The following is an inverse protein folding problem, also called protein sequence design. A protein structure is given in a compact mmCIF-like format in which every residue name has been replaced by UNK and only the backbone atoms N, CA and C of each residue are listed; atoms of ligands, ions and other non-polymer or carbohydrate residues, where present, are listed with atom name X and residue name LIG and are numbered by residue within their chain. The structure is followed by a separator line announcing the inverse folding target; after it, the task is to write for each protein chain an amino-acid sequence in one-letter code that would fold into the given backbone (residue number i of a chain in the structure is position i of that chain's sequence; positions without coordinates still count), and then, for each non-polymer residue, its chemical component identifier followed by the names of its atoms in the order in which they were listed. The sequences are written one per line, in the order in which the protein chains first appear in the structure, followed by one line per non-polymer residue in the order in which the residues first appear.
data_IF_096433483897
#
_entry.id   IF_096433483897
#
_cell.length_a   1.000
_cell.length_b   1.000
_cell.length_c   1.000
_cell.angle_alpha   90.00
_cell.angle_beta   90.00
_cell.angle_gamma   90.00
#
_symmetry.space_group_name_H-M   'P 1'
#
loop_
_entity.id
_entity.type
_entity.pdbx_description
1 polymer ?
#
# COMPACT_ATOMS: atom_id res chain seq x y z
N UNK A 1 -10.54 11.37 -6.83
CA UNK A 1 -11.19 11.60 -5.63
C UNK A 1 -10.08 12.18 -4.41
N UNK A 2 -10.31 13.79 -4.55
CA UNK A 2 -9.43 14.13 -4.11
C UNK A 2 -9.89 14.81 -2.72
N UNK A 3 -11.00 15.01 -2.42
CA UNK A 3 -11.51 15.62 -1.25
C UNK A 3 -11.36 14.89 0.06
N UNK A 4 -11.53 13.34 0.14
CA UNK A 4 -11.23 12.50 0.94
C UNK A 4 -9.93 12.21 1.69
N UNK A 5 -9.24 12.11 0.46
CA UNK A 5 -7.48 12.01 1.24
C UNK A 5 -7.20 13.31 1.22
N UNK A 6 -7.40 14.45 1.33
CA UNK A 6 -6.86 15.44 1.66
C UNK A 6 -7.21 16.08 3.13
N UNK A 7 -8.85 15.84 2.75
CA UNK A 7 -9.10 15.83 4.45
C UNK A 7 -8.70 14.43 5.40
N UNK A 8 -8.53 13.32 5.02
CA UNK A 8 -8.11 12.58 5.53
C UNK A 8 -6.56 12.98 6.01
N UNK A 9 -5.86 13.25 4.92
CA UNK A 9 -4.15 14.09 5.50
C UNK A 9 -4.65 15.41 6.57
N UNK A 10 -5.76 16.41 6.02
CA UNK A 10 -5.68 17.52 7.05
C UNK A 10 -5.67 17.50 8.42
N UNK A 11 -6.84 16.13 8.48
CA UNK A 11 -7.58 15.62 10.07
C UNK A 11 -6.05 15.33 10.89
N UNK A 12 -5.26 14.61 9.96
CA UNK A 12 -4.17 13.16 10.94
C UNK A 12 -2.75 14.57 11.06
N UNK A 13 -3.05 15.96 10.23
CA UNK A 13 -1.98 17.12 10.69
C UNK A 13 -2.62 17.51 11.79
N UNK A 14 -3.88 17.72 12.26
CA UNK A 14 -4.42 18.72 12.62
C UNK A 14 -4.11 17.96 14.36
N UNK A 15 -4.16 16.55 14.13
CA UNK A 15 -4.32 15.56 15.35
C UNK A 15 -2.68 15.49 15.27
N UNK A 16 -2.06 15.02 14.83
CA UNK A 16 -0.84 15.10 15.09
C UNK A 16 0.32 16.47 15.91
N UNK A 17 -0.34 17.54 15.36
CA UNK A 17 -0.40 19.27 15.61
C UNK A 17 -0.76 19.10 17.16
N UNK A 18 -1.96 18.40 17.36
CA UNK A 18 -2.39 18.62 18.94
C UNK A 18 -1.47 17.69 19.69
N UNK A 19 -1.16 16.56 19.35
CA UNK A 19 -0.02 15.58 19.99
C UNK A 19 1.02 15.99 20.43
N UNK A 20 1.78 16.90 19.33
CA UNK A 20 3.11 17.68 19.77
C UNK A 20 3.08 18.55 20.49
N UNK A 21 1.87 19.54 20.45
CA UNK A 21 1.74 20.55 21.49
C UNK A 21 1.34 19.99 22.62
N UNK A 22 1.05 18.37 22.73
CA UNK A 22 0.78 17.97 24.12
C UNK A 22 1.67 17.24 24.35
N UNK A 23 2.99 17.16 23.82
CA UNK A 23 3.95 16.00 24.19
C UNK A 23 4.75 16.06 25.51
N UNK A 24 4.25 15.43 26.54
CA UNK A 24 4.98 15.60 27.80
C UNK A 24 6.63 15.54 27.83
N UNK A 25 7.58 14.82 26.78
CA UNK A 25 9.02 14.95 26.32
C UNK A 25 9.29 16.02 26.27
N UNK A 26 8.67 16.90 25.35
CA UNK A 26 9.32 18.14 24.35
C UNK A 26 8.38 19.10 25.58
N UNK A 27 7.14 19.06 26.53
CA UNK A 27 7.40 20.19 26.84
C UNK A 27 7.18 20.05 28.26
N UNK A 28 7.34 19.04 28.92
CA UNK A 28 7.31 18.56 30.94
C UNK A 28 6.18 18.45 30.68
N UNK A 29 5.71 18.80 32.19
CA UNK A 29 4.36 18.60 32.63
C UNK A 29 3.39 20.48 32.35
N UNK A 30 4.28 21.03 31.32
CA UNK A 30 3.67 22.23 30.65
C UNK A 30 2.88 22.03 29.33
N UNK A 31 3.68 20.25 28.92
CA UNK A 31 2.37 20.17 27.68
C UNK A 31 0.98 19.53 28.06
N UNK A 32 1.25 19.23 29.31
CA UNK A 32 -0.18 18.55 30.15
C UNK A 32 -1.37 19.70 30.38
N UNK A 33 -1.48 20.68 30.41
CA UNK A 33 -1.57 21.71 30.79
C UNK A 33 -2.56 23.38 30.31
N UNK A 34 -0.89 24.01 29.47
CA UNK A 34 -1.34 25.23 28.78
C UNK A 34 0.43 25.47 28.83
N UNK A 35 0.64 26.14 27.31
CA UNK A 35 2.01 26.73 27.58
C UNK A 35 2.65 28.19 27.90
N UNK A 36 3.15 28.05 28.84
CA UNK A 36 3.53 29.06 29.81
C UNK A 36 4.49 30.70 28.70
N UNK A 37 3.95 32.23 29.20
CA UNK A 37 3.96 32.51 27.87
C UNK A 37 5.67 33.00 27.75
N UNK A 38 6.76 32.63 28.32
CA UNK A 38 7.81 32.77 28.63
C UNK A 38 8.56 31.80 27.18
N UNK A 39 7.99 30.60 27.66
CA UNK A 39 8.44 29.83 26.01
C UNK A 39 7.38 29.53 25.03
N UNK A 40 6.57 30.86 25.07
CA UNK A 40 5.57 31.43 23.63
C UNK A 40 6.24 31.61 22.24
N UNK A 41 7.55 32.40 22.15
CA UNK A 41 8.42 32.26 21.21
C UNK A 41 8.99 30.42 20.48
N UNK A 42 9.22 29.96 21.66
CA UNK A 42 10.12 28.65 21.16
C UNK A 42 9.03 27.79 20.37
N UNK A 43 7.44 27.85 21.12
CA UNK A 43 6.38 27.24 20.57
C UNK A 43 6.23 28.05 19.42
N UNK A 44 6.11 29.18 19.10
CA UNK A 44 5.59 29.47 17.75
C UNK A 44 6.64 29.04 17.22
N UNK A 45 7.81 29.31 17.05
CA UNK A 45 8.96 28.56 15.92
C UNK A 45 8.71 27.16 15.90
N UNK A 46 8.33 26.44 16.72
CA UNK A 46 8.44 25.19 16.58
C UNK A 46 7.36 24.80 15.99
N UNK A 47 6.17 24.87 16.16
CA UNK A 47 4.73 24.67 15.39
C UNK A 47 5.21 25.49 14.07
N UNK A 48 5.57 26.40 13.77
CA UNK A 48 5.87 26.94 12.57
C UNK A 48 6.78 26.55 11.51
N UNK A 49 8.08 25.35 12.56
CA UNK A 49 8.62 24.64 11.46
C UNK A 49 7.89 23.67 10.94
N UNK A 50 6.81 22.65 12.24
CA UNK A 50 6.26 21.54 11.50
C UNK A 50 5.83 21.84 10.68
N UNK A 51 4.62 23.27 10.77
CA UNK A 51 3.37 23.37 9.47
C UNK A 51 4.54 24.14 8.13
N UNK A 52 5.61 24.13 8.30
CA UNK A 52 6.17 24.72 6.66
C UNK A 52 6.70 23.20 5.96
N UNK A 53 7.31 22.12 7.10
CA UNK A 53 7.68 20.71 6.91
C UNK A 53 6.11 20.33 6.65
N UNK A 54 5.24 20.26 6.72
CA UNK A 54 4.38 19.34 7.03
C UNK A 54 3.54 20.09 5.52
N UNK A 55 3.57 20.99 5.40
CA UNK A 55 2.81 21.87 4.09
C UNK A 55 3.47 21.35 2.88
N UNK A 56 4.94 22.07 3.11
CA UNK A 56 5.98 21.26 2.53
C UNK A 56 5.58 19.57 2.09
N UNK A 57 5.50 18.54 2.43
CA UNK A 57 5.04 17.43 2.08
C UNK A 57 3.36 17.30 1.75
N UNK A 58 2.53 17.71 1.93
CA UNK A 58 1.47 18.28 1.49
C UNK A 58 1.57 18.91 0.22
N UNK A 59 2.14 19.32 -0.20
CA UNK A 59 2.37 20.47 -1.73
C UNK A 59 2.95 19.06 -2.57
N UNK A 60 4.13 18.71 -1.60
CA UNK A 60 4.75 17.64 -2.94
C UNK A 60 3.41 16.36 -3.31
N UNK A 61 2.27 15.88 -2.08
CA UNK A 61 1.80 14.94 -2.27
C UNK A 61 0.50 15.28 -3.32
N UNK A 62 -0.10 16.58 -3.08
CA UNK A 62 -0.44 17.25 -4.63
C UNK A 62 -0.13 17.60 -6.06
N UNK A 63 0.83 18.10 -5.94
CA UNK A 63 1.42 18.13 -6.90
C UNK A 63 1.68 16.47 -7.54
N UNK A 64 2.25 15.41 -6.89
CA UNK A 64 2.17 14.19 -7.37
C UNK A 64 0.93 14.02 -8.08
N UNK A 65 -0.29 14.06 -7.21
CA UNK A 65 -1.36 13.63 -7.32
C UNK A 65 -1.93 14.39 -8.76
N UNK A 66 -1.60 15.48 -9.09
CA UNK A 66 -1.68 16.53 -10.03
C UNK A 66 -0.81 15.78 -11.90
N UNK A 67 0.14 15.42 -11.14
CA UNK A 67 1.10 14.51 -12.28
C UNK A 67 0.63 13.19 -12.70
N UNK A 68 0.03 12.24 -11.46
CA UNK A 68 -0.22 11.06 -11.87
C UNK A 68 -1.56 10.99 -10.96
N UNK A 69 -2.40 10.07 -11.65
CA UNK A 69 -3.32 9.46 -10.51
C UNK A 69 -2.91 8.60 -9.70
N UNK A 70 -2.34 8.94 -8.45
CA UNK A 70 -2.04 8.63 -7.11
C UNK A 70 -3.25 7.47 -6.86
N UNK A 71 -4.68 7.44 -6.88
CA UNK A 71 -5.31 6.88 -7.20
C UNK A 71 -5.42 5.83 -7.30
N UNK A 72 -5.43 5.66 -8.36
CA UNK A 72 -5.32 4.58 -9.37
C UNK A 72 -4.08 3.92 -9.45
N UNK A 73 -2.52 4.36 -9.09
CA UNK A 73 -1.90 3.79 -8.29
C UNK A 73 -1.79 3.34 -7.32
N UNK A 74 -2.38 3.49 -6.41
CA UNK A 74 -2.70 2.88 -4.94
C UNK A 74 -3.81 2.12 -5.04
N UNK A 75 -4.62 2.40 -5.81
CA UNK A 75 -5.97 1.07 -6.13
C UNK A 75 -5.18 -0.26 -6.52
N UNK A 76 -4.27 -0.01 -7.77
CA UNK A 76 -2.98 -1.00 -8.57
C UNK A 76 -2.38 -1.94 -7.29
N UNK A 77 -1.84 -1.16 -6.36
CA UNK A 77 -0.88 -1.46 -5.79
C UNK A 77 -1.17 -2.30 -4.29
N UNK A 78 -3.23 -2.16 -3.97
CA UNK A 78 -3.88 -2.30 -3.21
C UNK A 78 -4.32 -3.87 -3.62
N UNK A 79 -4.49 -3.67 -5.25
CA UNK A 79 -4.97 -5.19 -5.74
C UNK A 79 -4.13 -5.93 -6.00
N UNK A 80 -2.39 -6.08 -6.36
CA UNK A 80 -1.58 -6.52 -6.55
C UNK A 80 -1.25 -7.07 -5.12
N UNK A 81 -1.55 -6.26 -4.07
CA UNK A 81 -1.03 -6.96 -2.65
C UNK A 81 -1.86 -7.73 -2.17
N UNK A 82 -3.42 -7.26 -2.58
CA UNK A 82 -4.37 -8.57 -2.17
C UNK A 82 -4.31 -9.73 -2.88
N UNK A 83 -4.20 -9.64 -3.82
CA UNK A 83 -3.80 -10.77 -4.96
C UNK A 83 -2.64 -11.36 -4.72
N UNK A 84 -1.84 -10.74 -4.22
CA UNK A 84 0.00 -11.87 -3.39
C UNK A 84 -0.86 -12.09 -2.35
N UNK A 85 -1.60 -11.64 -1.42
CA UNK A 85 -1.95 -12.25 0.33
C UNK A 85 -2.97 -13.57 -0.46
N UNK A 86 -3.57 -13.48 -1.45
CA UNK A 86 -4.82 -14.59 -1.42
C UNK A 86 -3.83 -15.91 -1.95
N UNK A 87 -2.86 -15.82 -3.04
CA UNK A 87 -2.56 -16.47 -3.68
C UNK A 87 -1.22 -16.99 -3.16
N UNK A 88 -0.68 -16.51 -2.41
CA UNK A 88 0.70 -16.77 -1.61
C UNK A 88 0.16 -18.48 -0.63
N UNK A 89 -1.00 -18.51 0.11
CA UNK A 89 -1.47 -19.86 0.54
C UNK A 89 -2.25 -20.61 -0.42
N UNK A 90 -2.61 -20.15 -1.18
CA UNK A 90 -3.06 -20.88 -2.42
C UNK A 90 -2.13 -21.80 -3.56
N UNK A 91 -0.99 -21.55 -3.67
CA UNK A 91 0.15 -21.68 -4.19
C UNK A 91 0.96 -22.52 -3.46
N UNK A 92 1.16 -22.07 -2.18
CA UNK A 92 1.93 -22.63 -1.07
C UNK A 92 1.26 -24.65 -0.72
N UNK A 93 -0.76 -24.48 -0.71
CA UNK A 93 -1.22 -25.65 -0.96
C UNK A 93 -1.23 -26.22 -2.11
N UNK A 94 -1.04 -25.81 -2.87
CA UNK A 94 -0.99 -26.70 -4.33
C UNK A 94 0.41 -27.61 -4.49
N UNK A 95 1.32 -26.67 -3.73
CA UNK A 95 2.82 -27.10 -3.92
C UNK A 95 2.74 -28.05 -3.08
N UNK A 96 2.00 -28.18 -1.57
CA UNK A 96 2.06 -29.06 -0.73
C UNK A 96 0.92 -30.46 -1.28
N UNK A 97 0.23 -30.30 -1.88
CA UNK A 97 -0.44 -31.47 -2.23
C UNK A 97 -0.46 -31.89 -3.21
N UNK A 98 -0.12 -31.57 -4.61
CA UNK A 98 -0.73 -31.46 -5.70
C UNK A 98 1.20 -31.61 -6.58
N UNK A 99 2.08 -31.24 -6.01
CA UNK A 99 3.25 -31.12 -6.08
C UNK A 99 3.89 -29.82 -7.71
N UNK A 100 2.69 -29.16 -7.83
CA UNK A 100 2.89 -28.24 -8.75
C UNK A 100 2.66 -27.07 -7.99
N UNK A 101 3.26 -25.78 -8.65
CA UNK A 101 3.78 -24.01 -7.88
C UNK A 101 2.27 -23.62 -8.24
N UNK A 102 1.66 -24.39 -9.30
CA UNK A 102 0.60 -22.81 -10.03
C UNK A 102 -1.28 -24.42 -10.03
N UNK A 103 -2.07 -23.65 -9.65
CA UNK A 103 -3.26 -23.66 -9.62
C UNK A 103 -3.67 -24.57 -10.59
N UNK A 104 -3.19 -24.25 -12.04
CA UNK A 104 -3.89 -24.84 -13.74
C UNK A 104 -2.59 -25.46 -13.91
N UNK A 105 -2.08 -26.61 -13.72
CA UNK A 105 -1.39 -27.73 -14.06
C UNK A 105 -1.33 -27.28 -16.05
N UNK A 106 -0.59 -27.96 -16.48
CA UNK A 106 -0.55 -27.63 -17.90
C UNK A 106 -1.28 -28.98 -18.33
N UNK A 107 -1.86 -29.08 -18.81
CA UNK A 107 -2.69 -30.55 -18.98
C UNK A 107 -2.60 -30.73 -20.46
N UNK A 108 -1.70 -31.75 -21.20
CA UNK A 108 -1.47 -32.11 -22.45
C UNK A 108 -2.85 -32.05 -23.18
N UNK A 109 -3.19 -31.12 -24.27
CA UNK A 109 -4.48 -31.05 -24.96
C UNK A 109 -4.87 -32.56 -25.53
N UNK A 110 -6.64 -32.75 -25.33
CA UNK A 110 -6.93 -34.03 -26.08
C UNK A 110 -6.38 -33.94 -27.21
N UNK A 111 -6.53 -33.40 -28.02
CA UNK A 111 -6.23 -33.32 -29.12
C UNK A 111 -4.85 -33.44 -29.63
N UNK A 112 -4.12 -32.92 -28.56
CA UNK A 112 -2.42 -34.19 -29.04
C UNK A 112 -2.11 -35.01 -28.71
N UNK A 113 -2.97 -35.42 -27.71
CA UNK A 113 -3.56 -37.13 -27.03
C UNK A 113 -4.26 -37.71 -28.49
N UNK A 114 -4.60 -37.35 -29.89
CA UNK A 114 -5.91 -38.04 -30.32
C UNK A 114 -5.07 -38.11 -31.59
N UNK A 115 -3.82 -37.08 -31.77
CA UNK A 115 -3.06 -37.07 -32.81
C UNK A 115 -1.78 -38.28 -32.90
N UNK A 116 -1.51 -38.00 -31.36
CA UNK A 116 -0.30 -39.38 -31.05
C UNK A 116 -1.26 -40.75 -31.23
N UNK A 117 -2.30 -40.88 -30.89
CA UNK A 117 -3.09 -41.86 -30.79
C UNK A 117 -3.27 -42.70 -32.60
N UNK A 118 -3.55 -41.64 -33.76
CA UNK A 118 -3.54 -41.87 -34.77
C UNK A 118 -1.86 -41.69 -35.65
N UNK A 119 -0.65 -41.28 -35.13
CA UNK A 119 0.11 -42.09 -35.40
C UNK A 119 0.55 -43.21 -35.04
N UNK A 120 0.76 -43.88 -33.98
CA UNK A 120 0.99 -45.18 -33.43
C UNK A 120 0.08 -45.98 -34.25
N UNK A 121 -1.10 -45.49 -34.78
CA UNK A 121 -2.56 -46.69 -35.25
C UNK A 121 -1.50 -46.65 -36.90
N UNK A 122 -1.61 -45.27 -37.38
CA UNK A 122 -0.57 -45.11 -38.74
C UNK A 122 0.68 -46.55 -38.72
N UNK A 123 1.70 -46.02 -37.47
CA UNK A 123 2.86 -46.91 -37.59
C UNK A 123 2.84 -48.12 -37.65
N UNK A 124 1.79 -49.35 -37.11
CA UNK A 124 1.60 -50.38 -36.43
C UNK A 124 0.92 -50.72 -38.13
N UNK A 125 -0.13 -50.25 -38.92
CA UNK A 125 -0.85 -50.49 -39.81
C UNK A 125 0.52 -50.64 -41.12
N UNK A 126 1.43 -50.47 -41.44
CA UNK A 126 2.93 -50.49 -41.70
C UNK A 126 3.53 -51.38 -41.88
#
# INVERSE_FOLDING_TARGET
MFFGFQLTCGLMMVFYGYSVMKNPRVWGDQGRQAVKAENFAEYCRQNGLFFLKAGCIMAVIAALDALFTLDAVLYVLLYLFGLAFSFSPLVRWCRENEGFSWPWPHVESEKKRIRKLRKEQEDQKK
#
